data_IF_334896338539
#
_entry.id   IF_334896338539
#
_cell.length_a   1.000
_cell.length_b   1.000
_cell.length_c   1.000
_cell.angle_alpha   90.00
_cell.angle_beta   90.00
_cell.angle_gamma   90.00
#
_symmetry.space_group_name_H-M   'P 1'
#
loop_
_entity.id
_entity.type
_entity.pdbx_description
1 polymer ?
#
# COMPACT_ATOMS: atom_id res chain seq x y z
N UNK A 1 -3.39 -16.21 18.01
CA UNK A 1 -2.40 -15.72 17.13
C UNK A 1 -2.45 -14.82 16.28
N UNK A 2 -2.06 -14.05 16.52
CA UNK A 2 -2.50 -12.46 15.81
C UNK A 2 -1.88 -12.96 14.14
N UNK A 3 -3.02 -12.48 13.07
CA UNK A 3 -2.73 -12.83 11.63
C UNK A 3 -1.58 -12.23 11.08
N UNK A 4 -1.14 -10.94 11.86
CA UNK A 4 -0.36 -10.02 11.22
C UNK A 4 0.49 -9.92 12.34
N UNK A 5 2.31 -10.05 11.54
CA UNK A 5 3.31 -10.38 13.35
C UNK A 5 3.34 -8.65 13.62
N UNK A 6 3.41 -7.83 12.97
CA UNK A 6 3.57 -6.29 12.96
C UNK A 6 2.16 -5.57 13.32
N UNK A 7 2.00 -4.61 14.30
CA UNK A 7 0.75 -3.57 14.97
C UNK A 7 0.80 -2.53 14.09
N UNK A 8 1.92 -2.41 13.58
CA UNK A 8 1.74 -0.22 13.01
C UNK A 8 3.11 -1.05 11.84
N UNK A 9 2.86 -0.03 10.11
CA UNK A 9 3.49 -0.07 9.21
C UNK A 9 5.17 0.27 10.10
N UNK A 10 6.44 -0.16 9.23
CA UNK A 10 7.90 -0.75 9.84
C UNK A 10 8.58 -0.06 8.95
N UNK A 11 8.21 0.55 7.87
CA UNK A 11 8.43 0.60 6.68
C UNK A 11 8.25 1.66 5.44
N UNK A 12 8.58 2.49 4.80
CA UNK A 12 8.33 3.13 3.48
C UNK A 12 8.56 3.23 1.91
N UNK A 13 7.39 2.71 1.09
CA UNK A 13 7.96 2.94 -0.17
C UNK A 13 7.58 4.17 -1.08
N UNK A 14 8.15 4.27 -2.04
CA UNK A 14 7.75 4.99 -2.95
C UNK A 14 7.12 4.36 -3.67
N UNK A 15 5.87 5.50 -4.19
CA UNK A 15 4.55 4.64 -4.73
C UNK A 15 5.28 4.71 -6.31
N UNK A 16 5.99 5.35 -6.79
CA UNK A 16 5.78 5.43 -8.46
C UNK A 16 7.12 4.02 -8.97
N UNK A 17 7.68 3.78 -7.79
CA UNK A 17 8.69 2.03 -7.84
C UNK A 17 7.54 0.73 -7.54
N UNK A 18 6.92 1.27 -6.93
CA UNK A 18 5.77 -0.03 -6.44
C UNK A 18 4.57 0.17 -7.07
N UNK A 19 3.68 1.09 -7.63
CA UNK A 19 2.56 0.83 -8.55
C UNK A 19 2.37 1.60 -9.62
N UNK A 20 3.99 2.09 -9.92
CA UNK A 20 3.88 2.43 -11.71
C UNK A 20 3.28 3.78 -12.09
N UNK A 21 2.85 4.55 -10.34
CA UNK A 21 2.07 5.94 -10.54
C UNK A 21 3.39 6.67 -10.70
N UNK A 22 3.03 8.02 -11.57
CA UNK A 22 4.11 8.77 -11.94
C UNK A 22 3.81 10.17 -10.86
N UNK A 23 3.72 9.49 -9.30
CA UNK A 23 3.76 10.67 -8.52
C UNK A 23 5.17 11.14 -7.50
N UNK A 24 5.45 11.77 -6.72
CA UNK A 24 6.34 11.94 -6.08
C UNK A 24 6.17 11.70 -4.72
N UNK A 25 5.18 10.81 -4.10
CA UNK A 25 4.83 10.41 -2.97
C UNK A 25 5.56 8.79 -2.16
N UNK A 26 5.89 8.83 -0.97
CA UNK A 26 6.11 8.04 -0.06
C UNK A 26 4.89 7.33 0.53
N UNK A 27 4.57 6.69 1.27
CA UNK A 27 3.13 5.90 1.91
C UNK A 27 3.79 5.43 2.92
N UNK A 28 3.48 4.78 4.29
CA UNK A 28 3.61 3.66 5.41
C UNK A 28 3.15 2.54 4.84
N UNK A 29 4.16 1.34 4.75
CA UNK A 29 4.35 0.11 4.02
C UNK A 29 4.73 -1.02 5.27
N UNK A 30 3.95 -2.40 5.60
CA UNK A 30 4.89 -3.35 6.18
C UNK A 30 5.51 -3.70 4.91
N UNK A 31 6.74 -4.03 5.87
CA UNK A 31 7.92 -4.96 5.11
C UNK A 31 7.41 -6.43 5.16
N UNK A 32 6.96 -7.18 5.77
CA UNK A 32 6.11 -8.27 5.66
C UNK A 32 4.69 -8.37 5.83
N UNK A 33 4.20 -9.54 4.87
CA UNK A 33 3.15 -9.87 4.39
C UNK A 33 2.28 -10.50 5.65
N UNK A 34 1.27 -10.83 5.57
CA UNK A 34 0.14 -11.66 6.29
C UNK A 34 -0.44 -12.33 5.88
N UNK A 35 -0.84 -13.08 6.55
CA UNK A 35 -2.09 -13.90 6.14
C UNK A 35 -3.89 -13.66 5.71
N UNK A 36 -3.54 -12.36 6.30
CA UNK A 36 -4.68 -11.08 5.62
C UNK A 36 -4.67 -11.06 4.48
N UNK A 37 -3.29 -10.23 3.68
CA UNK A 37 -2.86 -10.09 2.08
C UNK A 37 -3.04 -11.62 1.34
N UNK A 38 -3.66 -11.40 0.32
CA UNK A 38 -3.96 -12.33 -0.97
C UNK A 38 -2.37 -12.19 -1.84
N UNK A 39 -2.19 -13.83 -2.20
CA UNK A 39 -1.52 -13.63 -3.47
C UNK A 39 -1.35 -12.61 -4.32
N UNK A 40 -0.62 -12.44 -5.16
CA UNK A 40 -0.62 -11.60 -5.94
C UNK A 40 -1.35 -11.94 -7.28
N UNK A 41 -2.20 -11.12 -7.95
CA UNK A 41 -2.99 -11.36 -9.11
C UNK A 41 -2.71 -10.96 -10.46
N UNK A 42 -1.89 -11.54 -11.44
CA UNK A 42 -1.38 -10.53 -12.39
C UNK A 42 -2.73 -9.84 -13.92
N UNK A 43 -4.01 -10.82 -13.42
CA UNK A 43 -4.88 -10.31 -13.83
C UNK A 43 -5.30 -8.88 -13.06
N UNK A 44 -5.28 -8.46 -12.16
CA UNK A 44 -5.56 -7.48 -11.45
C UNK A 44 -5.14 -6.14 -11.88
N UNK A 45 -5.95 -5.31 -12.29
CA UNK A 45 -5.71 -4.36 -13.11
C UNK A 45 -6.30 -2.93 -11.96
N UNK A 46 -4.73 -1.92 -11.36
CA UNK A 46 -5.41 -0.45 -10.63
C UNK A 46 -6.21 0.06 -11.23
N UNK A 47 -7.24 0.80 -10.94
CA UNK A 47 -7.31 1.71 -11.34
C UNK A 47 -6.88 3.03 -10.58
N UNK A 48 -6.05 3.81 -11.57
CA UNK A 48 -5.44 5.15 -11.21
C UNK A 48 -5.85 5.96 -9.71
N UNK A 49 -7.17 6.65 -10.55
CA UNK A 49 -7.56 7.83 -9.56
C UNK A 49 -7.98 7.20 -8.25
N UNK A 50 -8.57 5.86 -8.27
CA UNK A 50 -8.96 5.18 -6.96
C UNK A 50 -7.35 5.01 -6.27
N UNK A 51 -6.53 4.21 -7.37
CA UNK A 51 -5.27 3.93 -6.13
C UNK A 51 -4.78 5.07 -5.64
N UNK A 52 -4.76 6.01 -6.29
CA UNK A 52 -3.73 7.50 -6.04
C UNK A 52 -4.70 7.93 -4.85
N UNK A 53 -6.28 8.58 -4.67
CA UNK A 53 -7.00 8.30 -3.46
C UNK A 53 -6.58 7.85 -2.24
N UNK A 54 -6.51 6.47 -2.44
CA UNK A 54 -6.42 5.49 -1.50
C UNK A 54 -4.67 5.56 -0.70
N UNK A 55 -3.94 5.84 -1.46
CA UNK A 55 -2.55 5.98 -1.42
C UNK A 55 -2.41 7.24 -0.25
N UNK A 56 -3.09 8.11 -0.86
CA UNK A 56 -3.23 9.72 -0.37
C UNK A 56 -3.89 9.81 0.96
N UNK A 57 -4.71 8.96 1.05
CA UNK A 57 -5.16 8.67 2.70
C UNK A 57 -3.94 8.35 3.81
N UNK A 58 -3.09 7.24 3.24
CA UNK A 58 -2.41 6.39 4.02
C UNK A 58 -1.31 7.13 4.36
N UNK A 59 -0.60 7.84 3.19
CA UNK A 59 0.53 9.17 3.23
C UNK A 59 -0.13 10.37 4.03
N UNK A 60 -1.15 11.04 3.76
CA UNK A 60 -1.86 12.10 4.84
C UNK A 60 -2.78 11.93 6.31
N UNK A 61 -2.84 10.73 6.38
CA UNK A 61 -3.52 10.16 7.55
C UNK A 61 -4.84 10.96 7.36
N UNK A 62 -5.50 11.06 6.28
CA UNK A 62 -6.89 11.63 5.72
C UNK A 62 -7.59 10.70 5.81
N UNK A 63 -9.02 10.51 6.04
CA UNK A 63 -10.21 9.31 5.67
C UNK A 63 -10.71 9.62 4.35
N UNK A 64 -10.41 8.24 3.71
CA UNK A 64 -10.76 8.09 2.14
C UNK A 64 -11.60 7.39 2.47
#
# INVERSE_FOLDING_TARGET
MSAHPLTAPDTTIDVRSVFGLDVDMTVPAFSEGSDYVPAIDEAYQFDHDTTLAILAGFGHNRRV
#
